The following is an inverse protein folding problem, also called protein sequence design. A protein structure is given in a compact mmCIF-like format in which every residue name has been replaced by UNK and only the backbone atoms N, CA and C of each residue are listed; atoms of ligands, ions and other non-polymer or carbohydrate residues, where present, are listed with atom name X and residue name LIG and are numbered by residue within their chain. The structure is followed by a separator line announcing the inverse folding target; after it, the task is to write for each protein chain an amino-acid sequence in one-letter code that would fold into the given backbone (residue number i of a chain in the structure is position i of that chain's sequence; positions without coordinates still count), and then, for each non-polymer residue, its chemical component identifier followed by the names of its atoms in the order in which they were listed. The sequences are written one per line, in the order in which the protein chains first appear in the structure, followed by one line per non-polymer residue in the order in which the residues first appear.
data_IF_495022893407
#
_entry.id   IF_495022893407
#
_cell.length_a   1.000
_cell.length_b   1.000
_cell.length_c   1.000
_cell.angle_alpha   90.00
_cell.angle_beta   90.00
_cell.angle_gamma   90.00
#
_symmetry.space_group_name_H-M   'P 1'
#
loop_
_entity.id
_entity.type
_entity.pdbx_description
1 polymer ?
#
# COMPACT_ATOMS: atom_id res chain seq x y z
N UNK A 1 -36.07 18.60 10.03
CA UNK A 1 -35.00 17.33 10.73
C UNK A 1 -35.07 16.27 10.18
N UNK A 2 -33.83 15.79 9.71
CA UNK A 2 -32.46 16.03 9.44
C UNK A 2 -31.99 15.78 8.11
N UNK A 3 -31.51 16.23 6.84
CA UNK A 3 -31.16 15.90 5.93
C UNK A 3 -29.83 14.58 6.36
N UNK A 4 -29.97 13.07 6.28
CA UNK A 4 -29.09 12.49 6.25
C UNK A 4 -28.56 12.28 4.68
N UNK A 5 -27.29 13.13 4.73
CA UNK A 5 -26.17 13.41 3.99
C UNK A 5 -25.55 11.83 4.11
N UNK A 6 -25.51 11.65 2.95
CA UNK A 6 -24.60 10.18 2.72
C UNK A 6 -23.47 11.33 2.63
N UNK A 7 -22.39 10.52 4.02
CA UNK A 7 -20.98 11.09 4.15
C UNK A 7 -20.47 10.62 2.62
N UNK A 8 -19.67 11.57 2.65
CA UNK A 8 -18.76 11.22 0.99
C UNK A 8 -17.92 10.06 1.33
N UNK A 9 -17.69 9.20 0.58
CA UNK A 9 -17.09 7.94 0.73
C UNK A 9 -15.72 8.24 0.28
N UNK A 10 -14.59 8.98 1.35
CA UNK A 10 -13.31 9.41 1.16
C UNK A 10 -12.57 8.00 1.33
N UNK A 11 -12.41 7.33 0.22
CA UNK A 11 -11.42 6.07 -0.55
C UNK A 11 -10.56 7.20 -1.09
N UNK A 12 -10.02 8.25 -0.56
CA UNK A 12 -8.86 9.24 -1.88
C UNK A 12 -7.60 8.72 -0.73
N UNK A 13 -6.97 7.47 -1.81
CA UNK A 13 -5.42 7.10 -0.97
C UNK A 13 -4.83 7.88 -1.06
N UNK A 14 -5.13 9.20 0.30
CA UNK A 14 -3.93 10.71 -0.04
C UNK A 14 -2.94 9.70 1.02
N UNK A 15 -1.80 10.38 1.03
CA UNK A 15 -0.57 10.34 1.83
C UNK A 15 -0.67 11.16 3.27
N UNK A 16 -0.96 10.34 4.75
CA UNK A 16 -0.85 11.15 5.42
C UNK A 16 0.05 12.15 5.42
N UNK A 17 1.78 12.65 5.07
CA UNK A 17 2.78 13.15 5.11
C UNK A 17 2.57 14.50 4.05
N UNK A 18 2.04 14.04 3.03
CA UNK A 18 1.66 15.29 1.39
C UNK A 18 0.77 15.54 1.12
N UNK A 19 -0.41 14.89 1.76
CA UNK A 19 -1.48 14.77 0.95
C UNK A 19 -2.08 14.60 -0.34
N UNK A 20 -1.46 14.15 -1.19
CA UNK A 20 -0.28 13.72 -2.54
C UNK A 20 -1.58 12.43 -2.64
N UNK A 21 -1.97 12.10 -4.01
CA UNK A 21 -2.83 10.77 -4.50
C UNK A 21 -1.64 9.99 -4.24
N UNK A 22 -1.14 8.72 -3.42
CA UNK A 22 -0.78 7.69 -3.98
C UNK A 22 -0.91 6.61 -4.84
N UNK A 23 -0.02 5.81 -5.29
CA UNK A 23 -0.26 5.61 -6.97
C UNK A 23 0.06 3.41 -6.21
N UNK A 24 -0.47 2.99 -6.77
CA UNK A 24 -0.36 1.89 -6.58
C UNK A 24 0.71 1.02 -7.06
N UNK A 25 1.75 0.48 -6.30
CA UNK A 25 3.26 -0.37 -6.99
C UNK A 25 2.37 -1.43 -7.28
N UNK A 26 1.93 -2.51 -5.83
CA UNK A 26 1.38 -3.60 -6.42
C UNK A 26 0.25 -4.06 -5.53
N UNK A 27 -0.35 -5.24 -6.04
CA UNK A 27 -1.50 -5.30 -5.32
C UNK A 27 -1.57 -4.98 -3.67
N UNK A 28 -2.30 -4.23 -3.13
CA UNK A 28 -2.39 -4.26 -1.65
C UNK A 28 -1.22 -3.09 -1.32
N UNK A 29 -0.45 -2.56 -2.47
CA UNK A 29 0.65 -1.95 -1.78
C UNK A 29 0.54 -0.23 -2.82
N UNK A 30 0.98 0.78 -1.82
CA UNK A 30 0.20 2.09 -2.42
C UNK A 30 1.64 2.73 -1.97
N UNK A 31 2.45 2.95 -2.94
CA UNK A 31 3.06 4.36 -2.54
C UNK A 31 2.83 6.16 -3.10
N UNK A 32 3.86 6.73 -1.94
CA UNK A 32 3.96 8.28 -2.25
C UNK A 32 5.68 8.39 -2.70
N UNK A 33 5.51 9.49 -3.10
CA UNK A 33 6.88 10.17 -3.72
C UNK A 33 7.66 10.77 -2.51
N UNK A 34 6.93 10.94 -1.41
CA UNK A 34 7.37 11.75 -0.40
C UNK A 34 7.68 10.43 0.59
N UNK A 35 8.08 8.92 -0.09
CA UNK A 35 8.68 8.15 1.14
C UNK A 35 7.78 7.14 1.72
N UNK A 36 6.31 7.99 2.08
CA UNK A 36 5.64 6.73 2.49
C UNK A 36 4.88 6.04 1.82
N UNK A 37 4.66 4.68 2.27
CA UNK A 37 4.00 3.85 1.53
C UNK A 37 2.81 3.34 2.51
N UNK A 38 1.93 2.19 2.16
CA UNK A 38 1.15 1.85 2.30
C UNK A 38 0.40 0.34 2.11
N UNK A 39 0.71 -0.65 3.13
CA UNK A 39 0.33 -1.87 2.93
C UNK A 39 -0.89 -2.34 3.70
N UNK A 40 -2.11 -3.21 2.91
CA UNK A 40 -3.03 -3.72 3.09
C UNK A 40 -3.08 -3.98 4.30
N UNK A 41 -2.10 -5.59 4.71
CA UNK A 41 -2.23 -5.72 6.26
C UNK A 41 -0.86 -5.20 7.09
N UNK A 42 -0.09 -4.30 6.80
CA UNK A 42 0.98 -3.53 7.34
C UNK A 42 0.42 -1.64 8.21
N UNK A 43 -0.86 -1.53 7.19
CA UNK A 43 -0.65 0.28 7.19
C UNK A 43 0.15 0.85 6.71
N UNK A 44 0.88 1.92 6.82
CA UNK A 44 1.09 3.53 6.67
C UNK A 44 2.56 2.97 7.25
N UNK A 45 3.65 3.20 6.80
CA UNK A 45 5.13 2.86 6.84
C UNK A 45 5.86 3.88 5.83
N UNK A 46 7.18 4.09 6.56
CA UNK A 46 8.63 4.90 5.68
C UNK A 46 9.14 4.04 4.81
N UNK A 47 9.84 4.26 3.83
CA UNK A 47 10.61 3.71 3.07
C UNK A 47 11.57 4.03 3.50
N UNK A 48 12.73 2.91 3.67
CA UNK A 48 13.79 3.15 4.23
C UNK A 48 14.69 2.53 2.98
N UNK A 49 16.54 2.72 2.56
CA UNK A 49 16.87 2.70 1.52
C UNK A 49 17.29 1.14 1.16
N UNK A 50 17.32 0.30 2.44
CA UNK A 50 17.78 -1.29 2.39
C UNK A 50 16.23 -2.14 2.23
N UNK A 51 14.80 -1.61 1.89
CA UNK A 51 14.12 -2.10 1.31
C UNK A 51 13.50 -2.20 -0.08
N UNK A 52 13.43 -3.57 -0.43
CA UNK A 52 13.53 -3.90 -1.45
C UNK A 52 11.69 -4.65 -1.98
N UNK A 53 11.20 -3.89 -2.57
CA UNK A 53 9.99 -4.23 -3.27
C UNK A 53 9.78 -5.45 -4.22
N UNK A 54 9.39 -6.75 -4.37
CA UNK A 54 9.37 -7.34 -4.67
C UNK A 54 7.87 -8.44 -4.93
N UNK A 55 7.49 -8.96 -5.75
CA UNK A 55 6.51 -10.28 -6.27
C UNK A 55 6.94 -11.13 -6.21
N UNK A 56 6.63 -12.08 -5.20
CA UNK A 56 6.49 -13.35 -5.52
C UNK A 56 5.28 -14.32 -5.52
N UNK A 57 5.81 -14.85 -6.89
CA UNK A 57 4.48 -16.25 -7.11
C UNK A 57 4.73 -17.56 -6.03
N UNK A 58 3.47 -17.34 -5.53
CA UNK A 58 3.30 -18.30 -4.47
C UNK A 58 1.73 -19.53 -4.97
N UNK A 59 2.04 -21.01 -4.80
CA UNK A 59 1.11 -21.85 -5.11
C UNK A 59 0.32 -21.79 -3.84
N UNK A 60 -0.67 -21.63 -4.15
CA UNK A 60 -1.44 -21.76 -2.97
C UNK A 60 -3.22 -22.55 -3.08
N UNK A 61 -2.93 -23.90 -2.90
CA UNK A 61 -3.77 -25.07 -3.34
C UNK A 61 -3.40 -25.34 -4.99
N UNK A 62 -4.41 -25.21 -5.51
CA UNK A 62 -4.22 -25.19 -7.05
C UNK A 62 -3.95 -24.58 -8.20
N UNK A 63 -3.69 -22.99 -7.33
CA UNK A 63 -3.72 -21.67 -7.97
C UNK A 63 -2.23 -21.30 -7.76
N UNK A 64 -1.84 -20.52 -8.35
CA UNK A 64 -0.63 -19.83 -8.64
C UNK A 64 -0.83 -18.40 -8.09
N UNK A 65 -0.86 -17.39 -7.27
CA UNK A 65 -1.15 -16.00 -6.97
C UNK A 65 0.61 -15.36 -6.55
N UNK A 66 0.05 -14.50 -7.03
CA UNK A 66 1.55 -12.90 -6.97
C UNK A 66 1.29 -12.33 -5.59
N UNK A 67 2.14 -11.95 -4.76
CA UNK A 67 1.99 -11.78 -3.58
C UNK A 67 3.40 -10.81 -3.34
N UNK A 68 3.20 -9.89 -2.60
CA UNK A 68 4.02 -8.43 -2.67
C UNK A 68 4.95 -9.33 -1.46
N UNK A 69 5.84 -8.58 -1.39
CA UNK A 69 7.03 -9.45 -0.42
C UNK A 69 7.77 -8.17 -0.24
N UNK A 70 7.99 -7.75 1.23
CA UNK A 70 8.98 -6.32 1.53
C UNK A 70 10.72 -7.32 1.68
N UNK A 71 11.08 -6.95 1.38
CA UNK A 71 13.09 -7.71 1.51
C UNK A 71 13.81 -6.92 2.23
N UNK A 72 14.54 -6.75 3.24
CA UNK A 72 15.61 -5.77 3.45
C UNK A 72 17.17 -6.33 2.90
N UNK A 73 18.01 -5.57 2.10
CA UNK A 73 19.27 -6.24 2.15
C UNK A 73 19.83 -5.86 3.54
N UNK A 74 20.17 -7.52 3.83
CA UNK A 74 21.37 -7.93 4.88
C UNK A 74 22.63 -6.48 4.24
N UNK A 75 23.30 -6.04 5.04
CA UNK A 75 24.40 -4.92 5.13
C UNK A 75 25.37 -6.23 4.37
#
# INVERSE_FOLDING_TARGET
MIKKGKLPTVKKNLCPRCNRKMKQQFVGLLHCKCGMSYHKDMGYFERTGNMIFELEKKKIGEKTKQVPVIRYKDE
#
